data_IF_506978550759
#
_entry.id   IF_506978550759
#
_cell.length_a   1.000
_cell.length_b   1.000
_cell.length_c   1.000
_cell.angle_alpha   90.00
_cell.angle_beta   90.00
_cell.angle_gamma   90.00
#
_symmetry.space_group_name_H-M   'P 1'
#
loop_
_entity.id
_entity.type
_entity.pdbx_description
1 polymer ?
#
# COMPACT_ATOMS: atom_id res chain seq x y z
N UNK A 1 17.63 2.90 -9.77
CA UNK A 1 16.18 2.70 -9.13
C UNK A 1 16.33 2.78 -8.04
N UNK A 2 16.54 3.38 -7.10
CA UNK A 2 16.56 3.17 -5.44
C UNK A 2 14.78 3.05 -4.49
N UNK A 3 15.33 2.29 -3.64
CA UNK A 3 14.03 1.19 -3.35
C UNK A 3 13.62 2.30 -2.04
N UNK A 4 12.65 3.14 -2.87
CA UNK A 4 12.08 4.33 -1.84
C UNK A 4 11.50 4.10 -0.31
N UNK A 5 10.69 2.35 -0.51
CA UNK A 5 10.35 1.76 1.01
C UNK A 5 10.14 0.29 0.69
N UNK A 6 10.68 -0.56 2.19
CA UNK A 6 10.41 -1.71 2.21
C UNK A 6 9.56 -2.04 3.29
N UNK A 7 8.26 -2.73 2.84
CA UNK A 7 7.22 -3.52 3.88
C UNK A 7 7.52 -4.37 4.20
N UNK A 8 7.61 -5.13 5.46
CA UNK A 8 7.92 -6.41 5.85
C UNK A 8 7.06 -6.91 6.80
N UNK A 9 6.02 -7.96 6.91
CA UNK A 9 5.09 -8.27 7.04
C UNK A 9 5.24 -9.62 8.58
N UNK A 10 5.68 -9.26 9.29
CA UNK A 10 5.67 -10.20 10.43
C UNK A 10 5.15 -10.56 11.56
N UNK A 11 4.57 -12.08 11.78
CA UNK A 11 3.76 -12.36 13.34
C UNK A 11 4.64 -12.34 13.72
N UNK A 12 3.94 -11.72 14.90
CA UNK A 12 4.35 -11.93 16.25
C UNK A 12 4.24 -12.84 17.01
N UNK A 13 5.52 -13.49 17.65
CA UNK A 13 5.32 -15.13 18.02
C UNK A 13 4.28 -15.12 19.15
N UNK A 14 4.41 -13.81 20.44
CA UNK A 14 3.70 -14.18 21.65
C UNK A 14 2.31 -13.56 21.25
N UNK A 15 1.80 -12.39 20.63
CA UNK A 15 0.41 -12.11 20.03
C UNK A 15 -0.25 -12.87 19.26
N UNK A 16 0.38 -13.73 18.35
CA UNK A 16 -0.32 -13.84 17.01
C UNK A 16 -0.90 -12.54 16.08
N UNK A 17 0.11 -11.30 16.50
CA UNK A 17 -0.63 -10.71 15.70
C UNK A 17 0.27 -10.18 14.45
N UNK A 18 -0.45 -9.98 13.32
CA UNK A 18 0.45 -9.67 12.46
C UNK A 18 1.25 -7.90 12.20
N UNK A 19 2.38 -7.63 12.52
CA UNK A 19 3.00 -6.10 12.62
C UNK A 19 3.69 -6.03 11.22
N UNK A 20 3.27 -4.84 10.96
CA UNK A 20 3.69 -4.20 9.49
C UNK A 20 5.22 -3.24 9.85
N UNK A 21 6.12 -3.77 9.54
CA UNK A 21 7.47 -3.16 9.87
C UNK A 21 7.85 -2.06 8.50
N UNK A 22 7.58 -0.83 8.30
CA UNK A 22 8.84 -0.13 7.12
C UNK A 22 9.89 0.68 7.14
N UNK A 23 10.85 0.77 6.63
CA UNK A 23 11.89 0.59 6.48
C UNK A 23 12.18 2.01 6.02
N UNK A 24 12.56 3.54 6.47
CA UNK A 24 12.47 4.32 5.94
C UNK A 24 14.25 5.06 6.00
N UNK A 25 15.11 4.55 5.33
CA UNK A 25 16.44 5.58 4.74
C UNK A 25 16.80 6.83 4.70
N UNK A 26 15.47 7.59 5.03
CA UNK A 26 15.80 8.87 5.03
C UNK A 26 15.68 10.01 5.65
N UNK A 27 14.36 9.69 6.49
CA UNK A 27 13.64 10.71 7.68
C UNK A 27 12.89 9.08 9.30
N UNK A 28 13.75 10.31 9.96
CA UNK A 28 12.93 9.77 11.47
C UNK A 28 12.05 10.31 11.61
N UNK A 29 10.71 9.72 10.58
CA UNK A 29 9.50 10.64 10.73
C UNK A 29 8.68 9.47 10.24
N UNK A 30 7.24 9.42 10.79
CA UNK A 30 6.40 8.64 10.45
C UNK A 30 5.22 9.26 11.23
N UNK A 31 3.56 9.28 10.32
CA UNK A 31 2.59 9.81 10.96
C UNK A 31 1.88 8.23 12.06
N UNK A 32 1.26 9.07 12.71
CA UNK A 32 0.57 7.96 13.63
C UNK A 32 -0.06 7.20 12.51
N UNK A 33 -0.73 5.90 12.74
CA UNK A 33 -0.16 5.16 13.81
C UNK A 33 1.68 4.34 13.88
N UNK A 34 1.97 4.55 13.45
CA UNK A 34 3.43 4.07 13.20
C UNK A 34 4.42 4.25 14.43
N UNK A 35 4.86 3.59 14.72
CA UNK A 35 6.24 3.49 16.03
C UNK A 35 7.38 3.49 15.82
N UNK A 36 8.67 4.24 15.88
CA UNK A 36 9.91 3.73 15.78
C UNK A 36 10.21 2.44 16.71
N UNK A 37 10.69 1.51 15.95
CA UNK A 37 11.41 0.40 16.58
C UNK A 37 12.77 0.41 17.56
N UNK A 38 12.78 0.59 18.84
CA UNK A 38 13.92 0.87 19.42
C UNK A 38 15.32 -0.05 19.41
N UNK A 39 14.98 -1.14 18.81
CA UNK A 39 15.98 -2.29 18.36
C UNK A 39 16.32 -2.01 17.11
N UNK A 40 17.23 -0.32 16.75
CA UNK A 40 18.01 -0.86 15.90
C UNK A 40 19.19 -0.90 16.36
N UNK A 41 19.82 -2.31 16.55
CA UNK A 41 20.87 -3.12 16.70
C UNK A 41 21.79 -2.47 15.79
N UNK A 42 23.21 -1.54 15.89
CA UNK A 42 24.29 -1.38 15.83
C UNK A 42 24.86 -1.92 14.35
N UNK A 43 24.57 -3.27 14.15
CA UNK A 43 24.89 -3.85 13.13
C UNK A 43 24.05 -3.53 11.49
N UNK A 44 23.55 -2.45 11.28
CA UNK A 44 22.59 -2.21 10.07
C UNK A 44 22.89 -0.63 10.01
N UNK A 45 24.41 -0.57 9.77
CA UNK A 45 25.03 0.54 9.42
C UNK A 45 24.37 1.33 8.40
N UNK A 46 23.13 1.54 8.42
CA UNK A 46 22.43 3.08 7.47
C UNK A 46 21.47 3.80 8.42
N UNK A 47 22.00 4.81 8.13
CA UNK A 47 21.07 6.17 8.77
C UNK A 47 19.07 5.80 8.43
N UNK A 48 18.82 4.79 8.88
CA UNK A 48 17.26 4.53 8.57
C UNK A 48 16.61 4.29 9.92
N UNK A 49 15.41 4.55 9.85
CA UNK A 49 14.50 4.26 11.05
C UNK A 49 13.80 3.35 10.46
N UNK A 50 13.42 2.15 11.23
CA UNK A 50 12.47 1.41 11.61
C UNK A 50 11.35 1.11 12.26
N UNK A 51 10.50 1.50 10.97
CA UNK A 51 8.99 1.71 12.15
C UNK A 51 8.05 0.98 11.76
N UNK A 52 7.45 0.08 12.71
CA UNK A 52 6.25 -0.66 12.92
C UNK A 52 4.64 0.04 13.30
N UNK A 53 3.97 -0.77 13.17
CA UNK A 53 2.34 -0.67 13.32
C UNK A 53 1.63 -2.08 13.17
N UNK A 54 0.51 -2.27 14.13
CA UNK A 54 0.32 -3.10 14.29
C UNK A 54 -1.11 -3.39 12.74
N UNK A 55 -0.79 -4.33 12.09
CA UNK A 55 -2.26 -4.67 11.43
C UNK A 55 -3.47 -4.73 11.53
N UNK A 56 -4.06 -3.61 12.04
CA UNK A 56 -5.38 -2.91 12.17
C UNK A 56 -6.25 -3.34 11.29
N UNK A 57 -6.86 -4.19 10.77
CA UNK A 57 -7.41 -3.88 9.30
C UNK A 57 -8.63 -3.05 9.07
N UNK A 58 -9.03 -2.18 10.27
CA UNK A 58 -10.58 -1.88 9.90
C UNK A 58 -10.23 -0.18 10.60
N UNK A 59 -9.30 0.37 11.76
CA UNK A 59 -9.90 1.32 12.66
C UNK A 59 -9.36 2.84 11.59
N UNK A 60 -8.70 2.50 11.28
CA UNK A 60 -8.33 4.01 11.02
C UNK A 60 -8.46 4.85 9.35
N UNK A 61 -8.31 3.62 8.51
CA UNK A 61 -9.07 4.00 7.15
C UNK A 61 -10.42 4.04 7.41
N UNK A 62 -11.35 2.80 7.88
CA UNK A 62 -13.07 3.23 8.01
C UNK A 62 -13.02 3.96 8.71
N UNK A 63 -12.68 4.60 9.88
CA UNK A 63 -13.20 6.20 10.54
C UNK A 63 -12.84 6.87 9.69
N UNK A 64 -11.82 7.76 9.01
CA UNK A 64 -11.95 8.95 8.25
C UNK A 64 -12.42 8.22 6.81
N UNK A 65 -12.89 7.48 6.60
CA UNK A 65 -14.25 6.80 5.35
C UNK A 65 -15.47 7.33 5.74
N UNK A 66 -15.61 6.90 6.81
CA UNK A 66 -17.09 7.32 7.51
C UNK A 66 -17.15 8.39 7.84
N UNK A 67 -16.62 9.44 8.63
CA UNK A 67 -16.06 10.69 8.72
C UNK A 67 -16.40 11.59 7.23
N UNK A 68 -15.42 11.64 6.13
CA UNK A 68 -15.66 12.07 5.16
C UNK A 68 -16.62 11.58 4.31
N UNK A 69 -17.37 10.35 4.41
CA UNK A 69 -18.53 10.08 3.56
C UNK A 69 -19.80 11.17 4.65
N UNK A 70 -20.03 11.20 5.60
CA UNK A 70 -20.88 12.04 6.18
C UNK A 70 -20.77 13.16 6.22
N UNK A 71 -19.51 13.84 5.94
CA UNK A 71 -19.23 14.97 5.71
C UNK A 71 -19.45 15.82 4.03
N UNK A 72 -19.44 14.60 2.66
CA UNK A 72 -19.96 14.88 2.05
C UNK A 72 -21.42 14.97 1.44
N UNK A 73 -21.96 13.72 2.24
CA UNK A 73 -23.20 14.04 2.56
C UNK A 73 -24.18 15.04 2.75
N UNK A 74 -23.32 15.69 3.89
CA UNK A 74 -24.17 16.97 4.35
C UNK A 74 -23.93 18.38 2.94
N UNK A 75 -22.73 18.41 2.65
CA UNK A 75 -22.32 19.13 2.06
C UNK A 75 -23.72 19.60 1.05
N UNK A 76 -23.76 18.27 0.26
CA UNK A 76 -24.37 18.08 -1.40
C UNK A 76 -25.71 18.21 -0.71
N UNK A 77 -26.27 17.49 0.47
CA UNK A 77 -27.49 18.07 1.10
C UNK A 77 -28.03 19.60 1.19
N UNK A 78 -27.22 20.50 2.43
CA UNK A 78 -27.18 21.94 2.11
C UNK A 78 -26.99 22.69 0.71
N UNK A 79 -26.23 21.97 0.04
CA UNK A 79 -26.07 22.28 -1.84
C UNK A 79 -27.93 21.95 -2.33
N UNK A 80 -28.19 21.34 -2.39
CA UNK A 80 -29.43 20.71 -3.04
C UNK A 80 -30.59 21.63 -2.31
N UNK A 81 -30.71 21.82 -1.03
CA UNK A 81 -31.64 22.54 -0.23
C UNK A 81 -32.21 23.79 -0.31
N UNK A 82 -30.24 24.52 -0.74
CA UNK A 82 -30.43 25.93 -0.92
C UNK A 82 -31.47 26.44 -2.70
N UNK A 83 -30.72 25.30 -3.44
CA UNK A 83 -31.08 25.63 -4.84
C UNK A 83 -32.08 24.42 -5.09
N UNK A 84 -33.25 24.65 -4.64
CA UNK A 84 -34.38 23.69 -4.54
C UNK A 84 -35.01 23.84 -6.33
N UNK A 85 -34.84 25.02 -6.80
CA UNK A 85 -35.16 25.07 -8.49
C UNK A 85 -33.52 24.48 -9.63
N UNK A 86 -32.82 24.15 -8.84
CA UNK A 86 -31.96 24.04 -10.11
C UNK A 86 -30.82 22.45 -9.46
N UNK A 87 -31.31 21.68 -8.96
CA UNK A 87 -30.92 20.22 -8.40
C UNK A 87 -29.92 19.50 -9.92
N UNK A 88 -29.93 19.68 -10.98
CA UNK A 88 -29.12 19.30 -11.85
C UNK A 88 -27.79 20.21 -11.80
N UNK A 89 -27.90 21.34 -11.97
CA UNK A 89 -26.78 22.19 -11.89
C UNK A 89 -25.51 22.25 -10.86
N UNK A 90 -27.05 22.55 -9.77
CA UNK A 90 -25.71 22.02 -8.25
C UNK A 90 -25.39 20.96 -8.22
N UNK A 91 -25.86 19.62 -8.95
CA UNK A 91 -25.42 18.43 -8.58
C UNK A 91 -24.17 18.41 -9.76
N UNK A 92 -23.85 19.26 -10.81
CA UNK A 92 -22.97 18.77 -11.59
C UNK A 92 -21.62 20.43 -10.92
N UNK A 93 -22.30 21.58 -10.12
CA UNK A 93 -20.89 21.91 -9.73
C UNK A 93 -20.30 21.57 -8.88
N UNK A 94 -21.57 20.71 -7.69
CA UNK A 94 -20.31 19.46 -6.68
C UNK A 94 -19.12 19.07 -7.31
N UNK A 95 -19.95 18.27 -8.55
CA UNK A 95 -18.67 17.32 -8.89
C UNK A 95 -17.50 18.54 -9.78
N UNK A 96 -17.66 19.69 -10.61
CA UNK A 96 -16.96 20.21 -10.80
C UNK A 96 -15.89 20.29 -9.67
N UNK A 97 -16.17 20.93 -8.25
CA UNK A 97 -15.29 21.22 -7.57
C UNK A 97 -14.14 20.03 -6.90
N UNK A 98 -15.28 18.47 -6.85
CA UNK A 98 -14.35 17.19 -6.57
C UNK A 98 -13.47 17.27 -7.35
N UNK A 99 -13.37 17.54 -9.26
CA UNK A 99 -12.32 17.99 -10.08
C UNK A 99 -11.56 18.52 -10.00
N UNK A 100 -11.85 19.94 -9.17
CA UNK A 100 -10.93 21.04 -8.70
C UNK A 100 -11.38 22.11 -10.16
N UNK A 101 -12.28 21.83 -10.67
CA UNK A 101 -13.20 23.10 -11.48
C UNK A 101 -14.12 23.66 -11.01
N UNK A 102 -13.72 25.14 -12.22
CA UNK A 102 -14.62 26.16 -11.53
C UNK A 102 -16.19 26.01 -11.50
N UNK A 103 -16.73 26.69 -10.99
CA UNK A 103 -18.53 26.26 -10.58
C UNK A 103 -18.86 27.39 -11.35
N UNK A 104 -20.29 26.98 -12.50
CA UNK A 104 -20.44 28.06 -13.12
C UNK A 104 -22.29 28.79 -12.71
N UNK A 105 -22.89 27.97 -11.56
CA UNK A 105 -23.59 28.70 -10.93
C UNK A 105 -23.40 30.49 -10.46
N UNK A 106 -23.95 31.43 -10.38
CA UNK A 106 -23.72 32.77 -10.10
C UNK A 106 -24.38 32.78 -8.59
N UNK A 107 -23.37 33.05 -7.94
CA UNK A 107 -23.43 33.33 -6.44
C UNK A 107 -24.06 34.76 -5.80
N UNK A 108 -25.54 34.90 -6.07
CA UNK A 108 -25.63 35.83 -5.92
C UNK A 108 -26.09 36.40 -4.50
N UNK A 109 -26.72 35.40 -3.47
CA UNK A 109 -26.74 35.44 -1.95
C UNK A 109 -25.44 35.22 -1.39
N UNK A 110 -25.90 36.04 0.07
CA UNK A 110 -24.11 36.00 0.99
C UNK A 110 -23.94 34.57 1.60
N UNK A 111 -25.26 33.83 2.12
CA UNK A 111 -25.71 32.67 2.42
C UNK A 111 -24.77 31.78 0.94
N UNK A 112 -24.83 31.59 0.35
CA UNK A 112 -24.83 31.11 -1.19
C UNK A 112 -23.11 30.76 -0.92
N UNK A 113 -22.37 32.03 -0.79
CA UNK A 113 -20.84 32.32 -1.12
C UNK A 113 -20.45 31.73 0.16
N UNK A 114 -20.78 31.82 1.50
CA UNK A 114 -20.32 31.24 2.98
C UNK A 114 -20.56 29.32 2.60
N UNK A 115 -21.41 28.76 2.25
CA UNK A 115 -21.64 27.62 2.04
C UNK A 115 -20.50 26.89 1.02
N UNK A 116 -20.40 28.11 0.00
CA UNK A 116 -19.57 27.42 -1.16
C UNK A 116 -18.15 27.56 -0.48
N UNK A 117 -17.56 28.65 0.03
CA UNK A 117 -16.26 28.65 0.32
C UNK A 117 -15.76 27.75 1.29
N UNK A 118 -16.80 27.25 2.45
CA UNK A 118 -16.70 26.22 2.96
C UNK A 118 -16.57 24.72 2.85
N UNK A 119 -18.03 24.44 1.58
CA UNK A 119 -17.60 23.24 0.89
C UNK A 119 -16.10 23.04 0.14
N UNK A 120 -15.62 24.32 -0.65
CA UNK A 120 -14.23 24.29 -0.99
C UNK A 120 -13.12 23.83 -0.46
N UNK A 121 -13.22 24.48 0.92
CA UNK A 121 -12.01 24.22 1.98
C UNK A 121 -12.10 22.55 2.18
N UNK A 122 -13.31 22.34 2.15
CA UNK A 122 -13.81 20.54 3.17
C UNK A 122 -13.14 20.03 1.40
N UNK A 123 -13.23 20.04 0.28
CA UNK A 123 -13.44 19.34 -1.19
C UNK A 123 -11.90 19.41 -0.95
N UNK A 124 -11.37 20.49 -0.93
CA UNK A 124 -9.54 20.75 -0.91
C UNK A 124 -8.98 19.93 0.05
N UNK A 125 -9.10 20.06 1.20
CA UNK A 125 -8.54 18.87 2.66
C UNK A 125 -8.52 17.58 1.80
N UNK A 126 -10.40 17.27 1.56
CA UNK A 126 -10.22 15.78 0.68
C UNK A 126 -9.92 15.37 -0.03
N UNK A 127 -9.60 16.56 -1.28
CA UNK A 127 -8.24 15.94 -2.61
C UNK A 127 -7.25 15.68 -2.75
N UNK A 128 -6.58 16.00 -1.44
CA UNK A 128 -5.23 16.15 -1.18
C UNK A 128 -5.15 14.21 -0.92
N UNK A 129 -5.93 13.89 0.41
CA UNK A 129 -5.72 12.42 0.45
C UNK A 129 -6.10 11.41 -0.31
N UNK A 130 -7.07 11.73 -1.39
CA UNK A 130 -6.97 10.71 -2.29
C UNK A 130 -6.39 10.73 -3.45
N UNK A 131 -5.75 11.63 -4.05
CA UNK A 131 -4.55 11.90 -4.77
C UNK A 131 -3.69 11.42 -4.51
N UNK A 132 -3.27 11.42 -2.92
CA UNK A 132 -2.19 10.23 -2.76
C UNK A 132 -2.18 9.11 -2.46
N UNK A 133 -3.39 8.39 -2.32
CA UNK A 133 -3.96 6.75 -2.33
C UNK A 133 -3.87 6.64 -3.60
N UNK A 134 -4.23 7.42 -4.85
CA UNK A 134 -4.41 7.25 -6.22
C UNK A 134 -3.26 7.31 -6.57
N UNK A 135 -2.46 8.01 -6.65
CA UNK A 135 -0.39 8.00 -6.62
C UNK A 135 -0.11 7.01 -5.96
N UNK A 136 -0.48 6.59 -4.87
CA UNK A 136 0.36 5.34 -3.86
C UNK A 136 -0.01 3.73 -4.89
N UNK A 137 -1.62 3.80 -5.13
CA UNK A 137 -1.76 3.01 -6.10
C UNK A 137 -1.23 2.88 -7.69
N UNK A 138 -1.05 3.88 -8.13
CA UNK A 138 -0.19 4.07 -9.53
C UNK A 138 1.09 3.55 -9.56
N UNK A 139 2.02 3.88 -8.17
CA UNK A 139 2.87 4.31 -8.18
C UNK A 139 3.87 2.80 -7.67
N UNK A 140 2.19 1.78 -6.87
CA UNK A 140 2.45 0.39 -6.61
C UNK A 140 2.86 -0.69 -7.66
N UNK A 141 4.12 -0.82 -7.76
CA UNK A 141 4.78 -1.75 -8.94
C UNK A 141 3.61 -2.89 -8.66
N UNK A 142 3.40 -3.46 -10.35
CA UNK A 142 2.37 -4.53 -10.85
C UNK A 142 4.07 -6.21 -9.85
N UNK A 143 3.97 -6.20 -8.64
CA UNK A 143 4.72 -7.45 -8.46
C UNK A 143 3.43 -8.62 -8.20
N UNK A 144 3.48 -9.83 -8.75
CA UNK A 144 2.81 -10.51 -8.35
C UNK A 144 2.70 -10.93 -7.16
N UNK A 145 1.93 -11.16 -6.75
CA UNK A 145 1.78 -11.91 -5.08
C UNK A 145 1.95 -13.17 -4.72
N UNK A 146 3.16 -13.27 -4.66
CA UNK A 146 3.99 -14.47 -4.34
C UNK A 146 3.91 -15.61 -3.12
N UNK A 147 2.52 -15.87 -3.39
CA UNK A 147 1.96 -16.54 -2.39
C UNK A 147 2.37 -18.02 -1.82
N UNK A 148 2.88 -18.71 -3.45
CA UNK A 148 2.32 -19.68 -3.24
C UNK A 148 3.42 -20.62 -4.70
N UNK A 149 3.86 -21.93 -4.37
CA UNK A 149 4.72 -22.09 -4.75
C UNK A 149 4.29 -22.19 -6.56
N UNK A 150 2.82 -22.69 -6.97
CA UNK A 150 2.05 -22.32 -8.12
C UNK A 150 2.68 -20.98 -9.02
N UNK A 151 2.74 -19.82 -7.95
CA UNK A 151 3.12 -18.83 -8.53
C UNK A 151 4.54 -18.69 -8.75
N UNK A 152 5.51 -19.07 -7.73
CA UNK A 152 6.68 -18.86 -8.64
C UNK A 152 7.02 -19.88 -9.70
N UNK A 153 5.98 -21.12 -9.84
CA UNK A 153 6.29 -21.40 -11.46
C UNK A 153 5.41 -21.34 -12.42
N UNK A 154 4.21 -20.59 -12.51
CA UNK A 154 3.87 -19.95 -13.60
C UNK A 154 4.25 -19.07 -14.21
N UNK A 155 5.33 -17.65 -13.03
CA UNK A 155 6.03 -16.72 -13.91
C UNK A 155 7.88 -17.29 -13.75
N UNK A 156 7.77 -18.44 -13.90
CA UNK A 156 9.22 -19.28 -14.60
C UNK A 156 10.49 -18.14 -13.13
N UNK A 157 10.21 -18.43 -11.79
CA UNK A 157 11.47 -17.74 -10.80
C UNK A 157 12.41 -18.99 -10.96
N UNK A 158 13.34 -18.51 -10.82
CA UNK A 158 14.59 -19.33 -10.10
C UNK A 158 14.64 -19.50 -9.05
N UNK A 159 14.26 -20.66 -8.67
CA UNK A 159 14.09 -21.04 -7.03
C UNK A 159 15.18 -21.50 -6.77
N UNK A 160 16.24 -21.26 -5.55
CA UNK A 160 16.97 -21.44 -4.66
C UNK A 160 16.47 -21.78 -3.43
N UNK A 161 16.75 -23.42 -3.38
CA UNK A 161 16.44 -23.59 -1.74
C UNK A 161 17.43 -24.99 -0.99
N UNK A 162 17.48 -25.27 0.42
CA UNK A 162 18.26 -26.11 0.69
C UNK A 162 18.19 -27.32 0.25
N UNK A 163 18.48 -28.18 0.11
CA UNK A 163 18.27 -29.57 -0.38
C UNK A 163 17.53 -30.79 0.09
N UNK A 164 17.21 -30.26 1.72
CA UNK A 164 16.38 -31.15 2.60
C UNK A 164 14.69 -30.88 1.85
N UNK A 165 14.42 -30.13 1.87
CA UNK A 165 13.43 -29.44 1.50
C UNK A 165 13.10 -30.22 -0.20
N UNK A 166 14.09 -30.50 -0.98
CA UNK A 166 13.77 -30.90 -2.45
C UNK A 166 12.65 -32.21 -2.50
N UNK A 167 12.54 -33.39 -1.68
CA UNK A 167 11.69 -34.27 -1.55
C UNK A 167 10.07 -33.36 -1.34
N UNK A 168 10.21 -32.12 -0.27
CA UNK A 168 8.32 -31.47 -0.06
C UNK A 168 8.45 -30.72 -1.27
N UNK A 169 9.57 -30.27 -1.97
CA UNK A 169 9.04 -29.06 -3.48
C UNK A 169 8.48 -30.41 -4.08
N UNK A 170 9.53 -31.23 -4.36
CA UNK A 170 9.26 -32.80 -5.97
C UNK A 170 7.68 -33.16 -5.37
N UNK A 171 7.25 -33.20 -4.07
CA UNK A 171 5.80 -34.13 -3.60
C UNK A 171 4.80 -33.18 -3.75
N UNK A 172 5.02 -31.77 -4.33
CA UNK A 172 4.01 -31.26 -4.78
C UNK A 172 3.37 -31.13 -6.25
N UNK A 173 4.18 -32.00 -7.50
CA UNK A 173 4.36 -32.20 -8.92
C UNK A 173 4.09 -31.17 -9.22
N UNK A 174 4.64 -29.95 -8.98
CA UNK A 174 4.75 -28.85 -9.81
C UNK A 174 5.85 -28.71 -10.74
N UNK A 175 6.85 -29.34 -10.30
CA UNK A 175 7.94 -29.04 -11.72
C UNK A 175 8.09 -30.23 -11.95
N UNK A 176 7.37 -31.31 -12.98
CA UNK A 176 7.47 -32.58 -13.11
C UNK A 176 8.24 -32.74 -14.34
N UNK A 177 8.29 -31.64 -15.44
CA UNK A 177 9.21 -32.26 -16.44
C UNK A 177 10.64 -31.98 -16.33
N UNK A 178 11.78 -32.49 -16.89
CA UNK A 178 13.27 -31.94 -17.11
C UNK A 178 13.43 -30.47 -17.41
N UNK A 179 12.45 -29.91 -18.17
CA UNK A 179 12.62 -28.36 -18.30
C UNK A 179 12.16 -27.75 -17.60
N UNK A 180 11.32 -28.04 -16.68
CA UNK A 180 10.79 -27.34 -15.41
C UNK A 180 11.93 -27.44 -14.13
N UNK A 181 12.35 -28.35 -14.04
CA UNK A 181 13.28 -28.86 -12.97
C UNK A 181 14.49 -27.86 -13.18
N UNK A 182 14.68 -27.07 -14.56
CA UNK A 182 16.20 -26.03 -14.41
C UNK A 182 16.01 -24.87 -13.94
N UNK A 183 14.60 -24.74 -13.61
CA UNK A 183 14.14 -23.50 -12.41
C UNK A 183 14.81 -23.84 -10.78
N UNK A 184 14.60 -24.92 -10.87
CA UNK A 184 15.21 -25.57 -9.50
C UNK A 184 17.45 -25.45 -9.13
N UNK A 185 16.94 -24.97 -8.39
CA UNK A 185 18.62 -24.90 -7.85
C UNK A 185 18.60 -25.25 -6.13
N UNK A 186 18.82 -26.60 -6.06
CA UNK A 186 19.06 -26.99 -4.74
C UNK A 186 20.80 -26.46 -4.15
N UNK A 187 20.72 -25.74 -3.06
CA UNK A 187 21.98 -25.26 -2.48
C UNK A 187 22.35 -24.99 -1.22
N UNK A 188 23.72 -25.31 -0.90
CA UNK A 188 23.93 -25.24 0.45
C UNK A 188 24.06 -24.10 1.20
N UNK A 189 24.13 -24.09 2.20
CA UNK A 189 24.87 -22.83 3.19
C UNK A 189 26.64 -22.55 2.83
N UNK A 190 26.77 -21.77 2.34
CA UNK A 190 26.42 -20.12 2.10
C UNK A 190 25.80 -20.02 1.03
N UNK A 191 25.51 -20.19 0.20
CA UNK A 191 25.52 -19.63 -1.20
C UNK A 191 23.44 -19.08 -1.16
N UNK A 192 22.79 -19.98 -0.66
CA UNK A 192 21.40 -18.86 0.34
C UNK A 192 21.42 -17.80 0.78
N UNK A 193 22.76 -17.67 1.33
CA UNK A 193 23.08 -15.88 1.57
C UNK A 193 23.68 -14.88 0.51
N UNK A 194 23.60 -15.43 -0.54
CA UNK A 194 24.50 -14.85 -1.90
C UNK A 194 22.86 -14.88 -2.60
N UNK A 195 21.76 -15.76 -2.62
CA UNK A 195 20.64 -15.94 -3.07
C UNK A 195 20.23 -14.14 -2.60
N UNK A 196 19.75 -14.06 -1.66
CA UNK A 196 19.09 -12.81 -1.13
C UNK A 196 19.37 -11.86 -1.80
N UNK A 197 21.12 -11.78 -1.80
CA UNK A 197 22.06 -10.41 -2.33
C UNK A 197 21.18 -10.12 -4.18
N UNK A 198 21.40 -11.73 -4.48
CA UNK A 198 20.77 -11.46 -6.16
C UNK A 198 19.54 -11.07 -6.07
N UNK A 199 18.70 -12.07 -5.72
CA UNK A 199 17.41 -11.16 -5.61
C UNK A 199 16.93 -9.91 -5.34
N UNK A 200 17.39 -9.15 -4.37
CA UNK A 200 17.40 -7.67 -4.93
C UNK A 200 17.71 -7.55 -6.19
N UNK A 201 18.50 -7.62 -6.69
CA UNK A 201 18.99 -6.92 -8.11
C UNK A 201 18.09 -7.99 -9.34
N UNK A 202 18.05 -8.90 -9.85
CA UNK A 202 17.27 -9.75 -10.44
C UNK A 202 15.50 -10.17 -9.41
N UNK A 203 14.73 -9.47 -9.99
CA UNK A 203 13.62 -10.04 -9.76
C UNK A 203 12.58 -11.25 -10.23
N UNK A 204 13.26 -12.18 -11.11
CA UNK A 204 13.62 -13.57 -11.51
C UNK A 204 13.62 -14.38 -10.46
N UNK A 205 14.06 -13.92 -9.32
CA UNK A 205 15.17 -15.37 -8.36
C UNK A 205 14.25 -14.82 -6.98
N UNK A 206 13.92 -16.48 -6.72
CA UNK A 206 12.92 -16.58 -4.91
C UNK A 206 13.95 -17.38 -4.45
N UNK A 207 13.83 -17.51 -3.33
CA UNK A 207 14.86 -18.01 -1.71
C UNK A 207 14.27 -18.26 -0.92
N UNK A 208 13.83 -19.83 -0.55
CA UNK A 208 13.30 -20.17 0.37
C UNK A 208 14.42 -20.69 1.58
N UNK A 209 13.76 -20.21 2.50
CA UNK A 209 14.12 -20.87 3.63
C UNK A 209 13.43 -21.70 4.75
N UNK A 210 13.88 -22.33 5.52
CA UNK A 210 13.69 -23.13 6.24
C UNK A 210 13.10 -22.52 7.80
#
# INVERSE_FOLDING_TARGET
MDLLTSFYLCRESDSGDLIIYNYNPFINYAPYPWRSTETTSQEMAGEGTLFHQHFNNDSFAETVKKGYLKALASVTICTVIHNYFAFGVSLLDVFSLIFNMGIMTPLDRLSMRIVFVIASFFIFLASSAVQSKISALLARPSRYSIDTLQNLFDHRYHVFYYPDLHQDISDQNIWVTDDDKKFLHPCEYPELFKCTKNAGKNSTIACIYK
#
